data_IF_228100742821
#
_entry.id   IF_228100742821
#
_cell.length_a   1.000
_cell.length_b   1.000
_cell.length_c   1.000
_cell.angle_alpha   90.00
_cell.angle_beta   90.00
_cell.angle_gamma   90.00
#
_symmetry.space_group_name_H-M   'P 1'
#
loop_
_entity.id
_entity.type
_entity.pdbx_description
1 polymer ?
#
# COMPACT_ATOMS: atom_id res chain seq x y z
N UNK A 1 18.15 -2.03 30.20
CA UNK A 1 17.65 -0.66 29.81
C UNK A 1 17.21 -1.10 28.42
N UNK A 2 16.37 -0.90 27.94
CA UNK A 2 16.13 -1.09 26.59
C UNK A 2 16.41 0.31 25.63
N UNK A 3 17.33 -0.51 25.05
CA UNK A 3 17.96 0.39 23.92
C UNK A 3 16.73 0.71 22.51
N UNK A 4 16.12 1.66 22.80
CA UNK A 4 14.93 1.41 21.34
C UNK A 4 15.57 1.71 20.15
N UNK A 5 16.87 2.57 19.96
CA UNK A 5 17.82 2.21 19.08
C UNK A 5 18.13 0.91 17.70
N UNK A 6 18.74 -0.15 19.22
CA UNK A 6 19.19 -1.04 18.77
C UNK A 6 17.75 -1.85 18.35
N UNK A 7 16.47 -1.68 19.28
CA UNK A 7 14.99 -2.17 18.64
C UNK A 7 14.68 -1.97 16.91
N UNK A 8 14.78 -0.51 16.57
CA UNK A 8 14.60 0.34 15.39
C UNK A 8 15.69 -0.52 14.37
N UNK A 9 16.51 -0.85 14.69
CA UNK A 9 17.60 -0.89 13.86
C UNK A 9 17.61 -2.53 13.60
N UNK A 10 16.92 -3.19 14.41
CA UNK A 10 17.00 -5.04 14.43
C UNK A 10 15.72 -5.45 13.68
N UNK A 11 14.58 -4.33 12.99
CA UNK A 11 13.74 -4.23 12.44
C UNK A 11 14.14 -4.11 10.90
N UNK A 12 14.85 -5.10 9.71
CA UNK A 12 14.67 -4.42 8.62
C UNK A 12 13.84 -3.68 8.19
N UNK A 13 13.58 -2.40 7.68
CA UNK A 13 12.81 -1.67 7.30
C UNK A 13 12.33 -2.27 5.96
N UNK A 14 13.47 -3.43 5.41
CA UNK A 14 12.86 -3.77 3.95
C UNK A 14 12.10 -4.73 4.74
N UNK A 15 12.04 -5.54 5.38
CA UNK A 15 10.80 -6.65 5.80
C UNK A 15 9.67 -5.95 6.23
N UNK A 16 9.86 -4.73 6.93
CA UNK A 16 8.06 -3.82 6.93
C UNK A 16 7.84 -3.29 5.95
N UNK A 17 8.88 -3.15 4.69
CA UNK A 17 8.95 -2.96 3.21
C UNK A 17 8.00 -3.71 2.09
N UNK A 18 8.12 -5.17 2.15
CA UNK A 18 7.52 -6.29 1.91
C UNK A 18 5.75 -6.07 2.30
N UNK A 19 6.13 -6.06 3.73
CA UNK A 19 4.47 -6.35 3.67
C UNK A 19 3.88 -4.85 4.04
N UNK A 20 4.61 -3.34 3.80
CA UNK A 20 3.41 -2.35 3.08
C UNK A 20 3.17 -2.49 1.93
N UNK A 21 3.87 -3.07 0.70
CA UNK A 21 3.42 -3.54 -0.21
C UNK A 21 2.06 -4.60 -0.62
N UNK A 22 1.95 -5.28 0.23
CA UNK A 22 1.41 -5.93 0.07
C UNK A 22 -0.06 -5.21 0.50
N UNK A 23 0.12 -4.74 1.57
CA UNK A 23 -1.29 -4.14 2.23
C UNK A 23 -1.60 -2.84 1.28
N UNK A 24 -0.30 -2.27 0.36
CA UNK A 24 -1.13 -1.05 -0.46
C UNK A 24 -1.84 -1.92 -1.98
N UNK A 25 -1.26 -3.23 -2.35
CA UNK A 25 -1.84 -3.90 -3.33
C UNK A 25 -3.38 -3.86 -2.83
N UNK A 26 -3.69 -4.85 -1.80
CA UNK A 26 -5.02 -5.15 -0.57
C UNK A 26 -5.76 -4.26 -1.07
N UNK A 27 -5.46 -3.11 -0.57
CA UNK A 27 -6.15 -1.41 -0.25
C UNK A 27 -6.64 -1.46 -1.67
N UNK A 28 -5.48 -1.27 -2.56
CA UNK A 28 -5.97 -0.53 -3.66
C UNK A 28 -7.17 -1.40 -4.41
N UNK A 29 -6.83 -2.99 -4.30
CA UNK A 29 -7.89 -4.57 -5.12
C UNK A 29 -9.46 -4.08 -4.27
N UNK A 30 -9.45 -3.32 -3.03
CA UNK A 30 -10.61 -3.00 -2.44
C UNK A 30 -11.42 -1.75 -2.64
N UNK A 31 -10.14 -0.75 -2.78
CA UNK A 31 -11.10 0.28 -2.87
C UNK A 31 -11.53 0.64 -4.42
N UNK A 32 -11.31 -0.06 -5.45
CA UNK A 32 -11.67 -0.49 -6.75
C UNK A 32 -12.96 -1.04 -6.65
N UNK A 33 -13.47 -1.94 -5.85
CA UNK A 33 -14.30 -2.51 -5.70
C UNK A 33 -15.81 -1.39 -5.48
N UNK A 34 -17.08 -2.01 -6.33
CA UNK A 34 -17.53 -0.76 -6.37
C UNK A 34 -18.66 -0.59 -4.66
N UNK A 35 -18.49 -1.72 -4.28
CA UNK A 35 -19.35 -1.23 -2.94
C UNK A 35 -18.01 -0.75 -1.55
N UNK A 36 -16.78 -0.89 -1.93
CA UNK A 36 -15.99 -0.25 -0.88
C UNK A 36 -15.62 1.22 -1.42
N UNK A 37 -15.17 1.15 -2.45
CA UNK A 37 -15.03 2.39 -2.96
C UNK A 37 -15.80 3.25 -3.32
N UNK A 38 -17.30 3.31 -2.95
CA UNK A 38 -18.56 3.88 -2.56
C UNK A 38 -18.28 4.92 -0.82
N UNK A 39 -17.55 4.18 -0.04
CA UNK A 39 -17.51 4.98 1.34
C UNK A 39 -16.43 5.58 1.14
N UNK A 40 -15.18 4.81 0.52
CA UNK A 40 -13.36 5.18 0.53
C UNK A 40 -12.73 5.75 -0.63
N UNK A 41 -12.84 7.33 -0.66
CA UNK A 41 -12.26 8.00 -1.63
C UNK A 41 -11.30 7.30 -2.00
N UNK A 42 -11.02 6.71 -3.42
CA UNK A 42 -10.05 6.09 -4.54
C UNK A 42 -8.69 6.67 -3.98
N UNK A 43 -8.61 8.11 -4.48
CA UNK A 43 -7.59 8.34 -4.34
C UNK A 43 -6.51 9.03 -2.93
N UNK A 44 -7.16 8.88 -1.54
CA UNK A 44 -6.56 8.85 -0.39
C UNK A 44 -5.75 8.20 -0.48
N UNK A 45 -5.94 6.62 -0.51
CA UNK A 45 -4.88 5.67 -0.50
C UNK A 45 -3.26 5.92 -1.34
N UNK A 46 -3.92 6.04 -2.36
CA UNK A 46 -2.70 6.54 -3.48
C UNK A 46 -1.48 7.50 -3.18
N UNK A 47 -2.41 9.03 -2.69
CA UNK A 47 -1.68 9.67 -2.09
C UNK A 47 -0.70 9.43 -0.61
N UNK A 48 -1.36 8.42 0.40
CA UNK A 48 -0.77 8.17 1.66
C UNK A 48 0.33 7.53 1.23
N UNK A 49 0.35 6.55 0.04
CA UNK A 49 1.19 5.56 -0.45
C UNK A 49 2.40 6.58 -0.81
N UNK A 50 2.03 7.46 -1.52
CA UNK A 50 3.21 8.28 -2.07
C UNK A 50 3.90 9.20 -1.34
N UNK A 51 3.67 9.87 0.02
CA UNK A 51 3.99 10.35 1.16
C UNK A 51 4.58 9.20 2.12
N UNK A 52 4.90 7.83 1.70
CA UNK A 52 5.32 6.93 2.38
C UNK A 52 6.68 6.64 1.44
N UNK A 53 6.49 6.74 0.37
CA UNK A 53 7.63 6.91 -0.71
C UNK A 53 8.67 8.07 -0.42
N UNK A 54 8.23 9.19 0.18
CA UNK A 54 8.53 10.33 0.29
C UNK A 54 9.68 10.25 1.70
N UNK A 55 8.78 9.41 2.23
CA UNK A 55 9.40 9.39 3.82
C UNK A 55 10.60 8.00 3.89
N UNK A 56 10.81 7.71 2.29
CA UNK A 56 12.05 6.67 2.74
C UNK A 56 12.07 5.44 2.56
N UNK A 57 10.74 5.05 3.46
CA UNK A 57 10.22 3.74 3.71
C UNK A 57 9.20 2.49 2.17
N UNK A 58 9.13 3.24 1.26
CA UNK A 58 8.58 2.84 -0.02
C UNK A 58 9.56 3.09 -1.36
N UNK A 59 9.99 2.09 -2.09
CA UNK A 59 10.55 2.36 -3.06
C UNK A 59 9.46 3.09 -4.36
N UNK A 60 10.00 4.27 -5.10
CA UNK A 60 8.81 4.72 -5.89
C UNK A 60 8.02 3.59 -6.99
N UNK A 61 9.46 3.29 -7.88
CA UNK A 61 8.52 2.30 -8.55
C UNK A 61 7.98 0.89 -8.45
N UNK A 62 8.12 0.47 -7.44
CA UNK A 62 7.39 -0.87 -6.75
C UNK A 62 6.29 -0.37 -6.68
N UNK A 63 6.02 1.01 -5.39
CA UNK A 63 4.55 1.39 -5.42
C UNK A 63 3.61 1.60 -7.22
N UNK A 64 4.44 2.12 -7.52
CA UNK A 64 3.03 2.84 -8.94
C UNK A 64 2.60 1.07 -9.58
N UNK A 65 3.84 0.26 -9.63
CA UNK A 65 3.44 -1.08 -10.18
C UNK A 65 2.46 -2.09 -9.58
N UNK A 66 2.88 -2.05 -8.00
CA UNK A 66 1.29 -2.68 -7.15
C UNK A 66 0.07 -1.91 -7.05
N UNK A 67 0.40 -1.08 -6.93
CA UNK A 67 -0.78 0.07 -7.18
C UNK A 67 -1.92 -0.10 -8.33
N UNK A 68 -0.98 0.05 -9.34
CA UNK A 68 -1.92 0.13 -10.84
C UNK A 68 -2.21 -1.34 -10.62
N UNK A 69 -1.78 -2.66 -10.40
CA UNK A 69 -1.55 -3.85 -10.77
C UNK A 69 -3.11 -4.18 -9.48
N UNK A 70 -2.95 -3.66 -8.53
CA UNK A 70 -4.13 -3.89 -7.57
C UNK A 70 -5.44 -3.15 -7.68
N UNK A 71 -5.63 -1.75 -8.59
CA UNK A 71 -6.54 -1.02 -9.29
C UNK A 71 -7.30 -2.03 -10.70
N UNK A 72 -6.28 -2.33 -11.25
CA UNK A 72 -6.63 -3.21 -12.63
C UNK A 72 -7.20 -4.75 -11.81
N UNK A 73 -6.57 -5.15 -10.48
CA UNK A 73 -7.48 -6.29 -10.51
C UNK A 73 -8.85 -5.93 -9.56
N UNK A 74 -8.91 -4.87 -8.83
CA UNK A 74 -10.00 -4.50 -8.58
C UNK A 74 -11.09 -4.50 -9.30
N UNK A 75 -10.88 -3.47 -10.16
CA UNK A 75 -11.68 -3.16 -11.08
C UNK A 75 -12.82 -4.58 -12.18
N UNK A 76 -11.55 -5.12 -12.19
CA UNK A 76 -11.87 -6.25 -12.69
C UNK A 76 -12.76 -7.20 -12.26
N UNK A 77 -12.36 -7.66 -10.94
CA UNK A 77 -13.41 -8.43 -9.61
C UNK A 77 -14.19 -7.42 -9.60
N UNK A 78 -14.50 -6.19 -9.33
CA UNK A 78 -15.61 -5.36 -9.27
C UNK A 78 -16.67 -5.61 -11.08
N UNK A 79 -15.89 -5.53 -11.77
CA UNK A 79 -16.90 -6.54 -12.60
C UNK A 79 -17.67 -7.31 -12.64
N UNK A 80 -17.42 -8.37 -12.03
CA UNK A 80 -17.83 -9.55 -12.02
C UNK A 80 -18.54 -9.93 -10.59
N UNK A 81 -19.01 -8.84 -10.28
CA UNK A 81 -19.93 -8.76 -8.29
C UNK A 81 -20.52 -8.20 -9.02
#
# INVERSE_FOLDING_TARGET
MFNLHSFINTIPLETLGYGAYTVIFLVAVLEALPLVGTFIPGHSLVILSGFLVRLGTLKFWPVIVIVSLGAIVGDVCGYFV
#
